data_IF_919654036689
#
_entry.id   IF_919654036689
#
_cell.length_a   1.000
_cell.length_b   1.000
_cell.length_c   1.000
_cell.angle_alpha   90.00
_cell.angle_beta   90.00
_cell.angle_gamma   90.00
#
_symmetry.space_group_name_H-M   'P 1'
#
loop_
_entity.id
_entity.type
_entity.pdbx_description
1 polymer ?
#
# COMPACT_ATOMS: atom_id res chain seq x y z
N UNK A 1 4.64 -26.87 20.16
CA UNK A 1 3.73 -26.25 19.52
C UNK A 1 4.19 -26.30 18.14
N UNK A 2 2.71 -27.07 16.69
CA UNK A 2 2.85 -27.32 16.07
C UNK A 2 3.41 -26.23 14.78
N UNK A 3 4.11 -27.30 13.73
CA UNK A 3 4.75 -25.96 12.53
C UNK A 3 4.23 -25.09 12.69
N UNK A 4 2.80 -25.07 11.62
CA UNK A 4 2.09 -24.23 11.56
C UNK A 4 1.81 -22.84 12.15
N UNK A 5 1.57 -23.10 13.80
CA UNK A 5 1.24 -22.14 14.58
C UNK A 5 2.59 -21.36 15.15
N UNK A 6 4.20 -22.44 14.86
CA UNK A 6 5.24 -21.50 14.78
C UNK A 6 5.40 -20.20 13.44
N UNK A 7 4.86 -21.06 12.49
CA UNK A 7 5.13 -19.78 11.08
C UNK A 7 3.98 -19.05 11.58
N UNK A 8 3.04 -18.96 11.69
CA UNK A 8 2.11 -18.07 11.76
C UNK A 8 2.57 -17.17 12.89
N UNK A 9 3.39 -17.81 14.20
CA UNK A 9 3.96 -16.45 14.96
C UNK A 9 5.50 -15.48 14.59
N UNK A 10 6.57 -16.46 14.20
CA UNK A 10 6.89 -15.64 13.25
C UNK A 10 6.56 -15.00 11.95
N UNK A 11 5.67 -15.15 11.59
CA UNK A 11 5.20 -14.23 9.85
C UNK A 11 4.62 -12.52 10.97
N UNK A 12 3.75 -13.21 11.98
CA UNK A 12 2.81 -12.07 12.47
C UNK A 12 4.21 -11.11 13.20
N UNK A 13 5.17 -11.56 13.85
CA UNK A 13 6.22 -10.89 14.08
C UNK A 13 7.04 -10.58 13.20
N UNK A 14 7.56 -10.60 11.90
CA UNK A 14 8.01 -10.17 11.11
C UNK A 14 7.50 -9.10 10.69
N UNK A 15 5.94 -9.52 10.22
CA UNK A 15 5.10 -8.12 9.60
C UNK A 15 5.30 -6.77 10.99
N UNK A 16 5.39 -7.44 12.39
CA UNK A 16 5.15 -6.53 13.54
C UNK A 16 6.37 -5.29 13.08
N UNK A 17 7.28 -5.99 12.92
CA UNK A 17 8.90 -4.94 12.78
C UNK A 17 9.17 -4.80 11.67
N UNK A 18 8.70 -5.13 10.49
CA UNK A 18 8.17 -4.61 9.04
C UNK A 18 7.67 -3.47 9.03
N UNK A 19 6.63 -3.27 9.27
CA UNK A 19 5.64 -2.25 9.65
C UNK A 19 6.04 -1.12 10.96
N UNK A 20 6.73 -1.57 12.20
CA UNK A 20 7.39 -0.35 12.68
C UNK A 20 8.36 -0.04 12.39
N UNK A 21 9.64 -0.29 11.52
CA UNK A 21 11.00 -0.12 10.79
C UNK A 21 10.29 0.99 10.02
N UNK A 22 9.28 0.30 9.09
CA UNK A 22 8.56 1.03 7.49
C UNK A 22 8.09 2.51 7.70
N UNK A 23 7.28 2.07 9.17
CA UNK A 23 6.58 3.71 9.67
C UNK A 23 7.00 4.85 10.31
N UNK A 24 8.15 4.27 11.08
CA UNK A 24 9.50 4.77 11.90
C UNK A 24 10.04 5.73 11.13
N UNK A 25 10.34 5.22 9.99
CA UNK A 25 11.14 5.19 8.56
C UNK A 25 12.60 4.96 9.83
N UNK A 26 13.09 4.64 10.26
CA UNK A 26 14.23 4.06 11.20
C UNK A 26 14.89 3.10 10.88
N UNK A 27 16.41 3.35 10.28
CA UNK A 27 16.99 3.90 10.99
C UNK A 27 17.58 4.95 9.67
N UNK A 28 16.92 4.69 8.84
CA UNK A 28 17.90 5.20 7.44
C UNK A 28 16.39 6.74 7.11
N UNK A 29 15.79 7.28 8.05
CA UNK A 29 15.12 8.65 8.01
C UNK A 29 16.19 9.56 8.48
N UNK A 30 17.36 9.34 8.97
CA UNK A 30 18.13 10.62 8.75
C UNK A 30 19.16 10.51 7.86
N UNK A 31 19.22 9.66 6.91
CA UNK A 31 19.54 9.89 5.82
C UNK A 31 19.71 11.29 4.86
N UNK A 32 19.89 12.00 4.70
CA UNK A 32 19.43 13.19 4.40
C UNK A 32 20.47 13.18 3.10
N UNK A 33 20.45 13.31 1.97
CA UNK A 33 21.21 13.13 0.87
C UNK A 33 20.17 14.11 -0.11
N UNK A 34 21.19 15.76 0.01
CA UNK A 34 20.11 16.74 -0.79
C UNK A 34 20.85 17.03 -2.73
N UNK A 35 19.85 16.45 -3.15
CA UNK A 35 20.25 16.24 -4.37
C UNK A 35 18.59 16.94 -5.39
N UNK A 36 19.14 17.88 -6.02
CA UNK A 36 18.12 18.91 -6.77
C UNK A 36 17.41 19.81 -5.74
N UNK A 37 16.18 18.71 -6.32
CA UNK A 37 14.58 19.18 -5.25
C UNK A 37 13.95 18.44 -4.86
N UNK A 38 14.56 17.48 -4.90
CA UNK A 38 14.16 16.10 -3.87
C UNK A 38 13.87 16.16 -2.26
N UNK A 39 12.94 15.84 -1.66
CA UNK A 39 12.63 16.00 -0.35
C UNK A 39 13.71 15.21 0.42
N UNK A 40 14.31 15.40 1.33
CA UNK A 40 16.09 15.39 1.67
C UNK A 40 15.83 13.86 2.37
N UNK A 41 14.60 13.29 2.80
CA UNK A 41 14.27 12.33 3.32
C UNK A 41 13.55 10.71 2.47
N UNK A 42 13.37 11.31 1.43
CA UNK A 42 13.11 10.39 0.05
C UNK A 42 13.85 9.26 -0.09
N UNK A 43 15.18 9.80 -0.54
CA UNK A 43 16.33 8.55 -0.86
C UNK A 43 16.77 7.66 0.30
N UNK A 44 16.40 7.85 1.35
CA UNK A 44 15.56 7.50 2.66
C UNK A 44 14.75 6.35 3.12
N UNK A 45 13.75 6.88 2.43
CA UNK A 45 12.93 6.49 2.78
C UNK A 45 12.81 5.14 1.79
N UNK A 46 12.90 5.22 0.64
CA UNK A 46 12.97 4.05 -0.22
C UNK A 46 14.32 2.95 0.27
N UNK A 47 14.96 3.95 0.70
CA UNK A 47 15.88 2.75 1.12
C UNK A 47 15.64 1.77 2.11
N UNK A 48 15.28 2.63 3.27
CA UNK A 48 14.49 1.52 4.35
C UNK A 48 13.56 0.98 3.84
N UNK A 49 12.32 0.74 2.77
CA UNK A 49 11.61 0.50 2.41
C UNK A 49 12.25 -1.23 1.77
N UNK A 50 12.96 -0.68 0.89
CA UNK A 50 13.93 -2.39 0.40
C UNK A 50 14.50 -2.76 1.23
N UNK A 51 15.39 -2.50 1.74
CA UNK A 51 16.27 -2.86 2.86
C UNK A 51 15.30 -4.17 3.80
N UNK A 52 14.16 -3.00 4.59
CA UNK A 52 13.39 -4.12 5.64
C UNK A 52 12.72 -4.83 4.56
N UNK A 53 12.31 -4.98 3.52
CA UNK A 53 11.47 -5.68 2.15
C UNK A 53 12.05 -6.90 2.35
N UNK A 54 13.55 -7.04 2.28
CA UNK A 54 14.50 -7.64 1.89
C UNK A 54 14.96 -8.60 3.01
N UNK A 55 15.13 -8.57 4.35
CA UNK A 55 15.20 -8.91 5.30
C UNK A 55 14.05 -9.52 5.09
N UNK A 56 12.83 -9.05 5.56
CA UNK A 56 11.37 -9.77 5.56
C UNK A 56 11.16 -11.13 4.43
N UNK A 57 11.74 -10.83 3.61
CA UNK A 57 12.04 -12.01 2.72
C UNK A 57 12.71 -12.90 3.16
N UNK A 58 13.98 -12.26 3.61
CA UNK A 58 15.00 -13.62 3.95
C UNK A 58 14.46 -14.55 4.97
N UNK A 59 13.54 -13.57 5.87
CA UNK A 59 13.61 -13.87 7.03
C UNK A 59 12.27 -14.98 6.75
N UNK A 60 11.44 -14.72 6.01
CA UNK A 60 10.02 -15.53 5.40
C UNK A 60 10.52 -16.37 5.15
N UNK A 61 11.35 -16.87 4.44
CA UNK A 61 12.02 -17.78 3.13
C UNK A 61 12.18 -19.06 4.50
N UNK A 62 13.20 -18.44 5.11
CA UNK A 62 14.00 -19.12 6.13
C UNK A 62 12.73 -20.00 7.58
N UNK A 63 11.88 -18.88 7.53
CA UNK A 63 11.05 -19.21 8.79
C UNK A 63 9.76 -19.72 8.57
N UNK A 64 9.02 -19.46 7.58
CA UNK A 64 7.94 -19.34 7.46
C UNK A 64 7.65 -19.97 5.86
N UNK A 65 8.54 -21.79 5.39
CA UNK A 65 8.60 -22.17 4.04
C UNK A 65 7.57 -22.24 3.64
N UNK A 66 5.83 -22.41 4.31
CA UNK A 66 4.87 -23.11 3.95
C UNK A 66 3.95 -21.62 3.58
N UNK A 67 4.21 -20.19 3.72
CA UNK A 67 3.81 -18.89 3.66
C UNK A 67 3.95 -19.29 1.79
N UNK A 68 2.81 -19.43 0.82
CA UNK A 68 2.55 -19.13 -0.23
C UNK A 68 2.64 -17.42 -0.62
N UNK A 69 3.49 -16.98 -1.11
CA UNK A 69 4.07 -15.74 -1.61
C UNK A 69 4.04 -15.06 -2.85
N UNK A 70 4.09 -16.27 -3.80
CA UNK A 70 4.27 -16.05 -5.16
C UNK A 70 3.37 -17.65 -5.71
N UNK A 71 2.57 -17.05 -6.79
CA UNK A 71 2.07 -18.35 -7.74
C UNK A 71 2.13 -17.68 -9.07
N UNK A 72 1.68 -19.09 -10.16
CA UNK A 72 2.21 -18.60 -11.25
C UNK A 72 0.90 -18.77 -12.24
N UNK A 73 -0.61 -18.71 -11.15
CA UNK A 73 -1.43 -18.69 -11.52
C UNK A 73 -2.45 -17.92 -12.33
N UNK A 74 -2.97 -17.71 -13.74
CA UNK A 74 -3.43 -16.87 -13.98
C UNK A 74 -4.46 -15.82 -13.92
N UNK A 75 -4.28 -14.53 -14.03
CA UNK A 75 -4.69 -13.02 -14.17
C UNK A 75 -6.26 -13.34 -13.78
N UNK A 76 -6.76 -12.93 -13.06
CA UNK A 76 -8.44 -12.81 -12.69
C UNK A 76 -8.48 -11.69 -13.35
N UNK A 77 -9.51 -11.59 -13.87
CA UNK A 77 -10.25 -10.17 -14.84
C UNK A 77 -10.28 -8.83 -14.08
N UNK A 78 -9.31 -8.34 -13.18
CA UNK A 78 -9.43 -6.86 -13.10
C UNK A 78 -8.98 -5.74 -13.89
N UNK A 79 -9.19 -5.84 -15.30
CA UNK A 79 -8.67 -5.26 -16.29
C UNK A 79 -9.55 -3.99 -16.05
N UNK A 80 -10.68 -3.60 -16.14
CA UNK A 80 -11.83 -2.45 -16.04
C UNK A 80 -11.15 -1.74 -14.81
N UNK A 81 -11.29 -2.45 -13.95
CA UNK A 81 -11.21 -1.72 -12.44
C UNK A 81 -9.91 -1.47 -12.08
N UNK A 82 -8.83 -1.85 -12.59
CA UNK A 82 -7.93 -1.49 -12.54
C UNK A 82 -7.44 -0.12 -12.82
N UNK A 83 -7.90 -0.01 -14.34
CA UNK A 83 -8.45 1.38 -14.68
C UNK A 83 -9.23 2.53 -14.18
N UNK A 84 -10.11 2.39 -13.22
CA UNK A 84 -10.46 2.96 -12.46
C UNK A 84 -9.97 3.16 -11.09
N UNK A 85 -9.23 2.50 -10.84
CA UNK A 85 -8.03 2.57 -9.51
C UNK A 85 -7.34 3.99 -9.72
N UNK A 86 -6.68 4.06 -10.92
CA UNK A 86 -6.01 4.90 -11.27
C UNK A 86 -6.61 6.30 -11.92
N UNK A 87 -7.64 5.83 -12.76
CA UNK A 87 -7.50 7.28 -13.63
C UNK A 87 -8.63 7.93 -13.02
N UNK A 88 -9.62 7.74 -12.29
CA UNK A 88 -10.53 8.44 -11.33
C UNK A 88 -9.95 9.35 -10.58
N UNK A 89 -9.09 8.56 -9.41
CA UNK A 89 -8.24 9.80 -8.63
C UNK A 89 -6.97 10.54 -9.58
N UNK A 90 -6.32 9.94 -10.16
CA UNK A 90 -5.59 10.64 -10.87
C UNK A 90 -6.52 12.18 -11.25
N UNK A 91 -7.80 11.88 -12.09
CA UNK A 91 -7.94 12.71 -12.67
C UNK A 91 -9.13 13.91 -11.75
N UNK A 92 -9.19 13.17 -10.76
CA UNK A 92 -9.52 14.13 -9.63
C UNK A 92 -8.73 15.24 -8.30
N UNK A 93 -7.68 14.55 -8.26
CA UNK A 93 -6.52 15.01 -7.66
C UNK A 93 -6.09 16.21 -8.68
N UNK A 94 -5.72 15.41 -9.87
CA UNK A 94 -4.66 16.93 -11.02
C UNK A 94 -5.69 17.45 -10.85
N UNK A 95 -7.25 17.37 -11.30
CA UNK A 95 -7.88 18.93 -10.98
C UNK A 95 -8.19 20.03 -9.95
N UNK A 96 -7.89 18.76 -8.68
CA UNK A 96 -8.27 19.68 -7.68
C UNK A 96 -6.80 20.77 -7.48
N UNK A 97 -5.95 20.45 -7.58
CA UNK A 97 -4.60 20.65 -7.54
C UNK A 97 -4.13 21.71 -8.10
N UNK A 98 -5.02 22.00 -9.29
CA UNK A 98 -5.01 23.40 -10.18
C UNK A 98 -4.98 24.88 -8.92
N UNK A 99 -3.86 25.65 -9.73
CA UNK A 99 -3.09 25.67 -10.85
C UNK A 99 -1.46 24.80 -10.49
N UNK A 100 -1.04 23.98 -11.34
CA UNK A 100 0.48 23.52 -11.48
C UNK A 100 1.01 23.80 -11.89
N UNK A 101 1.60 24.63 -10.81
CA UNK A 101 2.70 25.99 -11.04
C UNK A 101 4.29 24.97 -10.85
N UNK A 102 4.17 24.36 -10.05
CA UNK A 102 5.62 23.13 -10.14
C UNK A 102 6.40 22.95 -10.98
N UNK A 103 7.76 23.39 -11.17
CA UNK A 103 8.50 22.70 -12.32
C UNK A 103 9.51 22.08 -11.47
N UNK A 104 8.95 20.81 -11.32
CA UNK A 104 9.86 19.40 -10.42
C UNK A 104 10.94 19.32 -11.85
N UNK A 105 12.13 18.66 -10.88
CA UNK A 105 13.01 18.41 -11.90
C UNK A 105 12.58 16.59 -12.69
N UNK A 106 13.87 16.36 -13.59
CA UNK A 106 12.79 14.80 -13.92
C UNK A 106 13.52 13.90 -13.37
N UNK A 107 14.35 14.16 -12.22
CA UNK A 107 14.56 13.09 -10.98
C UNK A 107 13.98 13.34 -9.72
N UNK A 108 13.35 14.05 -9.99
CA UNK A 108 11.71 14.34 -8.79
C UNK A 108 11.04 13.34 -9.18
N UNK A 109 10.56 13.89 -10.19
CA UNK A 109 9.25 12.80 -10.86
C UNK A 109 9.74 11.62 -10.67
N UNK A 110 10.78 10.82 -11.42
CA UNK A 110 11.46 9.80 -11.12
C UNK A 110 11.12 9.26 -9.48
N UNK A 111 11.59 9.77 -8.57
CA UNK A 111 12.16 9.48 -7.33
C UNK A 111 10.89 9.41 -6.31
N UNK A 112 9.81 10.30 -5.90
CA UNK A 112 8.86 10.60 -5.67
C UNK A 112 7.75 10.44 -6.11
N UNK A 113 7.62 10.36 -7.77
CA UNK A 113 6.28 10.69 -8.54
C UNK A 113 6.10 9.09 -8.60
N UNK A 114 7.53 8.23 -8.56
CA UNK A 114 7.58 6.81 -9.07
C UNK A 114 8.22 6.19 -8.41
N UNK A 115 9.37 6.21 -8.12
CA UNK A 115 10.24 4.71 -7.46
C UNK A 115 9.82 4.96 -6.20
N UNK A 116 9.80 5.54 -5.32
CA UNK A 116 8.92 5.82 -3.94
C UNK A 116 8.11 4.71 -3.88
N UNK A 117 7.12 5.03 -4.91
CA UNK A 117 5.93 4.10 -5.15
C UNK A 117 5.60 2.54 -5.21
N UNK A 118 6.46 2.61 -5.79
CA UNK A 118 7.26 0.83 -6.23
C UNK A 118 7.37 0.94 -5.20
N UNK A 119 8.41 1.22 -3.73
CA UNK A 119 9.14 0.92 -2.86
C UNK A 119 7.91 0.23 -1.59
N UNK A 120 6.69 1.59 -1.62
CA UNK A 120 5.87 1.16 -0.82
C UNK A 120 4.77 0.18 -0.86
N UNK A 121 4.36 -0.19 -2.73
CA UNK A 121 3.53 -1.10 -3.00
C UNK A 121 4.43 -2.53 -2.39
N UNK A 122 5.48 -2.66 -2.78
CA UNK A 122 6.17 -4.13 -2.48
C UNK A 122 6.32 -3.99 -1.11
N UNK A 123 6.45 -3.74 -0.15
CA UNK A 123 6.88 -3.29 1.13
C UNK A 123 5.18 -3.79 2.08
N UNK A 124 4.26 -2.97 1.44
CA UNK A 124 3.53 -3.04 2.61
C UNK A 124 1.75 -3.87 1.66
N UNK A 125 2.02 -4.84 0.68
CA UNK A 125 1.66 -5.81 0.10
C UNK A 125 2.32 -7.01 0.84
N UNK A 126 3.64 -7.04 0.76
CA UNK A 126 4.25 -7.67 1.62
C UNK A 126 3.84 -8.13 3.20
N UNK A 127 3.97 -7.34 3.87
CA UNK A 127 3.81 -7.73 5.09
C UNK A 127 2.06 -7.53 5.49
N UNK A 128 1.24 -6.81 4.65
CA UNK A 128 -0.27 -6.89 5.18
C UNK A 128 -0.46 -8.35 4.12
N UNK A 129 -0.79 -8.30 2.91
CA UNK A 129 -1.18 -9.43 2.50
C UNK A 129 -0.64 -11.09 2.38
N UNK A 130 1.10 -10.92 2.13
CA UNK A 130 2.06 -11.47 2.28
C UNK A 130 2.04 -12.97 3.54
N UNK A 131 1.83 -11.64 4.77
CA UNK A 131 2.25 -12.33 6.16
C UNK A 131 0.80 -12.20 6.87
N UNK A 132 0.33 -10.85 7.11
CA UNK A 132 -0.96 -10.86 8.13
C UNK A 132 -2.11 -11.50 7.41
N UNK A 133 -2.45 -11.51 6.38
CA UNK A 133 -3.62 -12.02 5.82
C UNK A 133 -3.24 -13.09 5.72
N UNK A 134 -2.38 -14.39 5.09
CA UNK A 134 -2.27 -15.41 4.81
C UNK A 134 -2.32 -16.15 6.67
N UNK A 135 -1.44 -15.32 7.61
CA UNK A 135 -1.22 -15.45 8.92
C UNK A 135 -3.06 -15.85 9.28
N UNK A 136 -4.14 -14.77 9.04
CA UNK A 136 -5.36 -14.90 9.51
C UNK A 136 -6.56 -15.95 8.89
N UNK A 137 -5.83 -16.27 7.30
CA UNK A 137 -6.60 -17.11 7.02
C UNK A 137 -6.74 -18.65 7.62
N UNK A 138 -5.02 -18.71 8.23
CA UNK A 138 -4.60 -19.95 8.71
C UNK A 138 -4.94 -20.19 10.07
N UNK A 139 -5.78 -19.10 10.72
CA UNK A 139 -6.49 -18.93 11.76
C UNK A 139 -7.69 -19.47 11.78
N UNK A 140 -8.73 -18.34 11.04
CA UNK A 140 -10.00 -18.46 10.96
C UNK A 140 -10.99 -19.25 9.81
N UNK A 141 -9.59 -19.93 8.68
CA UNK A 141 -10.71 -20.24 7.82
C UNK A 141 -11.36 -19.65 6.75
N UNK A 142 -11.52 -18.17 6.80
CA UNK A 142 -12.44 -17.58 6.23
C UNK A 142 -11.55 -15.84 5.63
N UNK A 143 -11.57 -16.62 4.50
CA UNK A 143 -11.16 -15.33 3.29
C UNK A 143 -11.91 -13.57 3.42
N UNK A 144 -12.79 -13.90 3.77
CA UNK A 144 -13.82 -12.30 3.58
C UNK A 144 -13.53 -11.77 4.87
N UNK A 145 -13.45 -12.58 6.12
CA UNK A 145 -13.14 -12.37 7.31
C UNK A 145 -11.56 -11.73 7.28
N UNK A 146 -10.66 -12.31 7.16
CA UNK A 146 -9.24 -12.53 6.76
C UNK A 146 -8.97 -11.14 6.25
N UNK A 147 -9.38 -10.78 4.86
CA UNK A 147 -9.71 -9.19 4.22
C UNK A 147 -9.76 -8.44 4.87
N UNK A 148 -11.32 -8.11 5.40
CA UNK A 148 -11.82 -7.44 6.36
C UNK A 148 -10.85 -7.06 7.50
N UNK A 149 -10.25 -7.66 8.36
CA UNK A 149 -9.94 -7.63 9.62
C UNK A 149 -8.34 -6.80 8.72
N UNK A 150 -7.43 -7.59 7.71
CA UNK A 150 -6.03 -7.37 7.24
C UNK A 150 -5.90 -5.73 6.46
N UNK A 151 -7.40 -5.39 6.05
CA UNK A 151 -7.76 -3.74 5.32
C UNK A 151 -8.20 -3.09 6.45
N UNK A 152 -8.88 -3.21 7.57
CA UNK A 152 -8.72 -2.27 8.80
C UNK A 152 -7.45 -2.37 9.58
N UNK A 153 -6.21 -3.50 9.59
CA UNK A 153 -5.35 -2.91 10.03
C UNK A 153 -4.53 -1.70 9.19
N UNK A 154 -4.82 -1.99 7.74
CA UNK A 154 -4.18 -1.76 6.51
C UNK A 154 -4.13 -0.23 6.74
N UNK A 155 -5.53 0.15 6.98
CA UNK A 155 -6.07 1.52 6.76
C UNK A 155 -5.51 2.39 8.13
N UNK A 156 -5.67 1.55 9.83
CA UNK A 156 -4.88 2.67 10.58
C UNK A 156 -3.97 2.84 10.73
N UNK A 157 -2.92 1.85 9.88
CA UNK A 157 -1.36 1.98 9.58
C UNK A 157 -0.75 3.52 8.88
N UNK A 158 -2.23 3.73 8.13
CA UNK A 158 -1.78 4.93 7.72
C UNK A 158 -1.91 6.46 8.52
N UNK A 159 -2.72 6.08 9.32
CA UNK A 159 -3.31 6.98 10.40
C UNK A 159 -1.90 8.15 10.83
N UNK A 160 -0.77 7.43 10.77
CA UNK A 160 0.40 8.72 11.16
C UNK A 160 0.61 9.44 10.38
N UNK A 161 0.91 8.64 9.10
CA UNK A 161 1.11 9.54 8.02
C UNK A 161 0.23 11.01 7.86
N UNK A 162 -0.89 10.72 8.49
CA UNK A 162 -2.14 12.05 8.60
C UNK A 162 -2.00 13.16 9.49
N UNK A 163 -1.02 12.80 10.62
CA UNK A 163 -1.36 13.95 11.65
C UNK A 163 -1.26 15.07 11.41
N UNK A 164 -1.75 15.81 11.85
CA UNK A 164 -1.89 17.55 11.84
C UNK A 164 -2.50 17.80 10.53
N UNK A 165 -3.37 16.76 9.88
CA UNK A 165 -4.43 16.58 8.90
C UNK A 165 -5.83 17.42 9.60
N UNK A 166 -6.67 18.01 8.55
CA UNK A 166 -8.09 18.22 9.15
C UNK A 166 -8.93 16.61 9.63
N UNK A 167 -9.58 16.89 10.62
CA UNK A 167 -9.82 15.47 11.44
C UNK A 167 -10.96 14.84 10.11
N UNK A 168 -11.78 15.35 9.27
CA UNK A 168 -12.79 14.71 8.32
C UNK A 168 -11.88 14.01 7.30
N UNK A 169 -10.55 15.05 6.82
CA UNK A 169 -9.36 14.23 5.63
C UNK A 169 -9.04 12.75 6.53
N UNK A 170 -9.18 13.29 7.62
CA UNK A 170 -7.95 11.89 8.43
C UNK A 170 -8.92 10.93 8.21
N UNK A 171 -10.16 10.75 8.75
CA UNK A 171 -11.52 9.67 8.54
C UNK A 171 -11.48 9.23 7.22
N UNK A 172 -11.73 10.52 6.09
CA UNK A 172 -11.92 9.84 4.76
C UNK A 172 -10.99 8.99 4.39
N UNK A 173 -9.48 9.36 4.51
CA UNK A 173 -8.51 8.88 4.55
C UNK A 173 -7.92 7.51 5.20
N UNK A 174 -8.56 7.59 6.40
CA UNK A 174 -8.51 6.32 6.52
C UNK A 174 -9.46 5.33 6.24
N UNK A 175 -11.02 5.51 5.80
CA UNK A 175 -11.70 4.56 5.35
C UNK A 175 -11.61 4.10 3.50
N UNK A 176 -10.66 5.51 3.41
CA UNK A 176 -10.71 5.42 1.45
C UNK A 176 -9.44 3.85 1.97
N UNK A 177 -8.74 3.81 2.70
CA UNK A 177 -7.49 2.50 2.49
C UNK A 177 -8.09 1.46 3.40
N UNK A 178 -8.68 1.48 4.31
CA UNK A 178 -9.80 0.16 4.30
C UNK A 178 -10.32 -0.18 3.19
N UNK A 179 -11.00 0.64 1.79
CA UNK A 179 -11.36 0.14 0.61
C UNK A 179 -10.66 -0.30 0.03
N UNK A 180 -9.08 0.44 -0.23
CA UNK A 180 -7.88 -0.24 -1.34
C UNK A 180 -7.40 -1.49 -0.20
N UNK A 181 -8.04 -1.51 1.02
CA UNK A 181 -7.26 -2.64 2.03
C UNK A 181 -8.08 -3.76 1.42
N UNK A 182 -9.33 -4.18 1.41
CA UNK A 182 -10.69 -5.00 0.87
C UNK A 182 -9.88 -5.24 -0.85
N UNK A 183 -9.84 -4.85 -1.44
CA UNK A 183 -9.94 -4.78 -2.95
C UNK A 183 -8.06 -5.16 -3.16
N UNK A 184 -7.50 -4.84 -2.72
CA UNK A 184 -6.22 -5.53 -2.90
C UNK A 184 -5.74 -7.21 -2.22
N UNK A 185 -6.95 -7.46 -0.75
CA UNK A 185 -6.64 -8.32 -0.36
C UNK A 185 -7.53 -9.47 -1.00
N UNK A 186 -8.63 -8.64 -2.07
CA UNK A 186 -9.49 -9.84 -2.89
C UNK A 186 -8.19 -10.07 -3.93
N UNK A 187 -7.72 -9.17 -4.30
CA UNK A 187 -6.87 -9.47 -5.77
C UNK A 187 -6.11 -10.63 -5.59
N UNK A 188 -5.46 -10.59 -3.90
CA UNK A 188 -4.36 -11.28 -3.54
C UNK A 188 -5.45 -12.43 -3.22
N UNK A 189 -5.94 -12.98 -2.75
CA UNK A 189 -6.59 -14.40 -2.21
C UNK A 189 -6.93 -14.78 -3.57
N UNK A 190 -7.49 -14.08 -4.40
CA UNK A 190 -7.75 -14.80 -5.96
C UNK A 190 -6.61 -15.13 -6.96
N UNK A 191 -5.40 -14.75 -6.74
CA UNK A 191 -4.30 -14.78 -7.52
C UNK A 191 -2.95 -15.25 -7.00
N UNK A 192 -3.02 -15.10 -5.60
CA UNK A 192 -1.62 -15.63 -5.08
C UNK A 192 -0.67 -15.02 -5.43
N UNK A 193 -0.59 -14.16 -5.76
CA UNK A 193 0.52 -13.27 -6.65
C UNK A 193 0.82 -11.72 -5.76
N UNK A 194 2.00 -11.85 -4.59
CA UNK A 194 2.46 -10.49 -3.84
C UNK A 194 2.64 -9.43 -5.13
N UNK A 195 3.37 -10.19 -6.01
CA UNK A 195 3.95 -9.21 -7.68
C UNK A 195 3.10 -8.49 -8.45
N UNK A 196 2.09 -8.73 -8.36
CA UNK A 196 0.59 -8.57 -9.10
C UNK A 196 0.33 -7.51 -8.53
N UNK A 197 -0.41 -7.95 -7.20
CA UNK A 197 -1.32 -6.68 -6.00
C UNK A 197 0.15 -5.73 -5.90
N UNK A 198 1.00 -5.79 -5.41
CA UNK A 198 1.94 -4.85 -5.46
C UNK A 198 2.16 -3.61 -6.73
N UNK A 199 2.36 -4.11 -8.06
CA UNK A 199 1.96 -3.60 -9.05
C UNK A 199 0.70 -2.85 -9.26
N UNK A 200 -0.23 -3.30 -8.53
CA UNK A 200 -2.02 -2.56 -8.10
C UNK A 200 -2.03 -1.59 -7.65
N UNK A 201 -1.06 -1.59 -6.42
CA UNK A 201 -1.22 -0.60 -5.54
C UNK A 201 0.03 0.23 -5.81
N UNK A 202 1.35 0.16 -6.42
CA UNK A 202 1.72 0.95 -7.01
C UNK A 202 1.08 1.59 -8.07
N UNK A 203 -0.10 1.20 -8.91
CA UNK A 203 -0.80 2.04 -9.69
C UNK A 203 -1.59 2.65 -9.07
N UNK A 204 -2.29 2.79 -7.67
CA UNK A 204 -3.38 3.46 -7.18
C UNK A 204 -2.84 4.39 -6.48
N UNK A 205 -1.08 4.49 -6.38
CA UNK A 205 -0.48 5.20 -5.95
C UNK A 205 0.03 6.21 -6.74
N UNK A 206 0.77 5.91 -7.74
CA UNK A 206 0.57 6.70 -8.92
C UNK A 206 -0.35 8.40 -9.48
N UNK A 207 -1.84 7.93 -8.36
CA UNK A 207 -2.78 8.62 -8.93
C UNK A 207 -2.31 10.15 -7.99
N UNK A 208 -1.31 9.72 -7.05
CA UNK A 208 -0.67 11.26 -6.38
C UNK A 208 0.75 11.88 -7.03
N UNK A 209 0.85 11.18 -8.30
CA UNK A 209 1.55 12.46 -9.63
C UNK A 209 1.95 13.89 -9.33
N UNK A 210 0.58 14.63 -9.39
CA UNK A 210 0.19 15.47 -9.90
C UNK A 210 0.80 16.69 -8.86
N UNK A 211 0.92 15.85 -7.40
CA UNK A 211 1.31 16.28 -6.50
C UNK A 211 3.07 16.95 -6.34
N UNK A 212 3.51 16.19 -7.10
CA UNK A 212 4.90 17.26 -7.42
C UNK A 212 4.79 17.80 -8.34
N UNK A 213 3.84 18.54 -8.88
CA UNK A 213 3.79 19.82 -9.53
C UNK A 213 3.01 20.45 -8.78
N UNK A 214 2.75 20.52 -7.36
CA UNK A 214 1.64 21.54 -6.61
C UNK A 214 2.31 21.74 -5.57
N UNK A 215 2.58 22.88 -4.98
CA UNK A 215 2.86 23.59 -3.86
C UNK A 215 1.85 23.08 -2.52
N UNK A 216 0.60 22.68 -2.69
CA UNK A 216 0.20 21.74 -1.57
C UNK A 216 0.37 20.10 -1.53
N UNK A 217 0.54 20.14 0.04
CA UNK A 217 0.82 19.16 0.52
C UNK A 217 -0.74 18.48 0.67
N UNK A 218 -1.72 18.71 0.52
CA UNK A 218 -2.58 17.87 0.95
C UNK A 218 -3.64 17.24 0.11
N UNK A 219 -4.55 16.48 0.36
CA UNK A 219 -5.61 16.40 -0.66
C UNK A 219 -6.86 17.79 -0.86
N UNK A 220 -7.34 18.15 -1.67
CA UNK A 220 -8.43 19.11 -1.66
C UNK A 220 -9.80 18.07 -1.46
N UNK A 221 -10.73 18.52 -0.48
CA UNK A 221 -11.46 18.17 0.07
C UNK A 221 -12.34 17.29 -0.76
N UNK A 222 -12.85 17.78 -2.26
CA UNK A 222 -13.15 17.27 -3.04
C UNK A 222 -12.98 15.96 -3.73
N UNK A 223 -11.45 16.20 -4.16
CA UNK A 223 -10.74 15.41 -4.48
C UNK A 223 -10.26 14.12 -3.14
N UNK A 224 -10.33 14.22 -2.08
CA UNK A 224 -10.79 13.32 -1.07
C UNK A 224 -11.90 12.57 -1.26
N UNK A 225 -12.67 13.51 -1.10
CA UNK A 225 -14.20 12.59 -1.34
C UNK A 225 -14.63 11.60 -2.53
N UNK A 226 -14.13 12.15 -3.96
CA UNK A 226 -14.18 11.28 -4.88
C UNK A 226 -13.16 10.13 -4.61
N UNK A 227 -12.18 10.25 -4.36
CA UNK A 227 -10.96 9.01 -4.64
C UNK A 227 -11.84 8.17 -3.21
N UNK A 228 -12.11 8.57 -1.76
CA UNK A 228 -12.83 7.45 -0.80
C UNK A 228 -14.07 7.35 -1.50
N UNK A 229 -14.68 7.77 -2.42
CA UNK A 229 -16.00 6.86 -3.01
C UNK A 229 -15.52 6.03 -3.78
N UNK A 230 -14.39 6.26 -4.60
CA UNK A 230 -13.69 5.14 -5.35
C UNK A 230 -13.47 4.04 -4.96
N UNK A 231 -12.71 4.12 -3.89
CA UNK A 231 -12.07 3.24 -3.57
C UNK A 231 -13.00 2.27 -2.36
N UNK A 232 -13.96 2.83 -2.09
CA UNK A 232 -15.11 2.41 -1.42
C UNK A 232 -15.61 1.24 -2.38
N UNK A 233 -16.18 1.81 -3.24
CA UNK A 233 -16.43 0.72 -4.39
C UNK A 233 -15.95 0.12 -5.21
N UNK A 234 -14.59 0.39 -5.19
CA UNK A 234 -13.44 -1.09 -5.57
C UNK A 234 -13.15 -2.20 -4.73
N UNK A 235 -13.59 -1.40 -3.40
CA UNK A 235 -13.70 -2.74 -1.96
C UNK A 235 -14.48 -3.32 -1.91
N UNK A 236 -15.94 -2.71 -2.42
CA UNK A 236 -17.41 -3.49 -2.60
C UNK A 236 -17.39 -4.90 -3.47
N UNK A 237 -16.87 -4.18 -4.89
CA UNK A 237 -16.46 -4.91 -6.13
C UNK A 237 -15.95 -5.87 -5.67
N UNK A 238 -14.47 -5.90 -4.96
CA UNK A 238 -13.72 -6.85 -4.52
C UNK A 238 -13.76 -8.26 -3.37
N UNK A 239 -15.03 -7.59 -2.78
CA UNK A 239 -15.86 -8.71 -1.80
C UNK A 239 -16.53 -9.29 -2.55
N UNK A 240 -16.98 -8.60 -3.88
CA UNK A 240 -18.39 -9.46 -4.96
C UNK A 240 -17.63 -10.37 -5.01
N UNK A 241 -16.38 -10.35 -5.79
CA UNK A 241 -15.54 -11.34 -6.64
C UNK A 241 -15.08 -12.70 -5.37
N UNK A 242 -14.60 -11.88 -4.50
CA UNK A 242 -14.11 -13.42 -3.22
C UNK A 242 -15.22 -14.19 -3.15
N UNK A 243 -16.82 -13.52 -2.65
CA UNK A 243 -17.92 -14.22 -2.57
C UNK A 243 -18.50 -15.32 -3.89
N UNK A 244 -18.31 -14.99 -5.02
CA UNK A 244 -18.17 -15.92 -6.38
C UNK A 244 -17.52 -16.68 -6.44
#
# INVERSE_FOLDING_TARGET
MDTERKEIIYALCIAGCMAFFYISGIPFKYINIPFLDLHADTIGLCLQALVVWFIGLCLTHVLCPHYQLYSHTHHAYYGLSIVFLFLIPFLSIYWGLRPLEGHPSGMKIFFEGIFYYVCVGLIEEFFCRGLILQSIQKIINNDVFAIGMTALIYGLLHIPGMMGQATIVVIMRTLWSIGLGIYFGSIYVKTQSLGYVSFIHMMADWAAIPFVFSELSYYPGQSAAIVFLTYLALGCYGLVIVSS
#
